data_IF_095830254753
#
_entry.id   IF_095830254753
#
_cell.length_a   1.000
_cell.length_b   1.000
_cell.length_c   1.000
_cell.angle_alpha   90.00
_cell.angle_beta   90.00
_cell.angle_gamma   90.00
#
_symmetry.space_group_name_H-M   'P 1'
#
loop_
_entity.id
_entity.type
_entity.pdbx_description
1 polymer ?
#
# COMPACT_ATOMS: atom_id res chain seq x y z
N UNK A 1 7.81 2.56 -8.08
CA UNK A 1 6.52 2.89 -7.73
C UNK A 1 6.05 1.80 -8.79
N UNK A 2 6.20 1.52 -10.37
CA UNK A 2 5.93 0.85 -11.49
C UNK A 2 6.05 -0.84 -10.83
N UNK A 3 7.14 -0.95 -10.43
CA UNK A 3 7.04 -2.67 -9.96
C UNK A 3 6.16 -3.07 -8.73
N UNK A 4 5.66 -2.00 -8.40
CA UNK A 4 5.11 -2.26 -6.82
C UNK A 4 3.27 -1.93 -7.68
N UNK A 5 3.23 -1.50 -8.85
CA UNK A 5 1.93 -1.53 -9.44
C UNK A 5 1.43 -2.64 -10.26
N UNK A 6 2.44 -2.69 -10.61
CA UNK A 6 2.58 -4.28 -11.85
C UNK A 6 1.85 -5.46 -10.99
N UNK A 7 3.07 -5.41 -9.78
CA UNK A 7 2.59 -6.42 -8.93
C UNK A 7 1.43 -6.95 -8.22
N UNK A 8 0.94 -5.47 -7.87
CA UNK A 8 -0.73 -5.52 -7.43
C UNK A 8 -1.71 -5.93 -8.38
N UNK A 9 -1.92 -5.24 -9.95
CA UNK A 9 -2.80 -5.41 -11.02
C UNK A 9 -2.34 -7.37 -11.13
N UNK A 10 -1.14 -7.71 -10.93
CA UNK A 10 -1.07 -9.39 -10.97
C UNK A 10 -1.78 -9.99 -10.12
N UNK A 11 -1.58 -9.36 -8.88
CA UNK A 11 -2.23 -9.68 -7.80
C UNK A 11 -3.70 -9.77 -7.58
N UNK A 12 -4.07 -9.02 -7.81
CA UNK A 12 -5.47 -8.28 -7.93
C UNK A 12 -6.37 -9.34 -8.96
N UNK A 13 -5.64 -9.95 -10.17
CA UNK A 13 -6.36 -10.69 -11.43
C UNK A 13 -6.10 -12.25 -11.08
N UNK A 14 -5.00 -12.45 -9.97
CA UNK A 14 -4.51 -13.98 -10.35
C UNK A 14 -4.17 -14.43 -8.84
N UNK A 15 -4.39 -13.50 -7.84
CA UNK A 15 -4.15 -14.18 -6.52
C UNK A 15 -5.24 -14.15 -5.45
N UNK A 16 -6.23 -12.77 -5.62
CA UNK A 16 -6.81 -11.98 -4.61
C UNK A 16 -8.41 -13.11 -5.36
N UNK A 17 -8.61 -13.60 -5.84
CA UNK A 17 -9.98 -14.32 -6.84
C UNK A 17 -10.13 -15.56 -5.50
N UNK A 18 -8.98 -16.03 -5.93
CA UNK A 18 -8.76 -17.72 -5.76
C UNK A 18 -8.98 -18.09 -3.61
N UNK A 19 -8.43 -16.43 -3.11
CA UNK A 19 -8.02 -16.73 -1.84
C UNK A 19 -8.82 -15.66 -0.39
N UNK A 20 -10.23 -14.85 -1.49
CA UNK A 20 -10.67 -13.80 -0.86
C UNK A 20 -11.20 -13.75 0.33
N UNK A 21 -11.39 -14.89 0.61
CA UNK A 21 -12.24 -15.62 2.40
C UNK A 21 -10.99 -15.85 3.25
N UNK A 22 -9.88 -15.64 2.78
CA UNK A 22 -8.51 -15.78 3.97
C UNK A 22 -8.38 -14.26 3.83
N UNK A 23 -8.62 -13.80 2.75
CA UNK A 23 -7.26 -12.10 2.61
C UNK A 23 -8.75 -11.22 4.34
N UNK A 24 -10.11 -11.15 3.59
CA UNK A 24 -11.13 -10.89 4.80
C UNK A 24 -11.20 -11.35 5.90
N UNK A 25 -10.61 -12.25 6.11
CA UNK A 25 -10.52 -12.85 7.89
C UNK A 25 -9.12 -12.24 8.17
N UNK A 26 -7.83 -12.20 7.49
CA UNK A 26 -6.86 -11.37 8.28
C UNK A 26 -7.12 -10.21 8.38
N UNK A 27 -7.68 -9.27 7.36
CA UNK A 27 -8.37 -7.95 7.50
C UNK A 27 -9.03 -7.63 9.33
N UNK A 28 -9.26 -8.38 9.92
CA UNK A 28 -10.16 -8.10 10.99
C UNK A 28 -9.18 -8.56 11.96
N UNK A 29 -8.06 -8.59 11.57
CA UNK A 29 -7.04 -9.57 12.75
C UNK A 29 -5.56 -8.83 12.87
N UNK A 30 -5.84 -7.90 11.89
CA UNK A 30 -4.25 -6.83 11.96
C UNK A 30 -3.92 -5.94 13.08
N UNK A 31 -3.29 -6.11 13.93
CA UNK A 31 -2.69 -4.49 14.28
C UNK A 31 -1.18 -3.99 13.91
N UNK A 32 -1.05 -3.07 13.54
CA UNK A 32 0.17 -2.77 12.67
C UNK A 32 1.22 -1.84 13.56
N UNK A 33 2.09 -2.43 13.55
CA UNK A 33 3.24 -1.74 14.69
C UNK A 33 4.77 -0.67 13.52
N UNK A 34 4.28 -0.52 12.70
CA UNK A 34 5.33 -0.59 11.41
C UNK A 34 6.00 0.86 11.48
N UNK A 35 5.16 1.68 12.20
CA UNK A 35 5.69 3.41 12.37
C UNK A 35 6.67 3.80 13.24
N UNK A 36 6.64 2.52 14.43
CA UNK A 36 7.43 3.34 15.78
C UNK A 36 9.17 2.82 15.76
N UNK A 37 9.52 1.96 14.39
CA UNK A 37 11.14 1.10 14.35
C UNK A 37 11.68 2.14 14.07
N UNK A 38 12.67 2.57 15.14
CA UNK A 38 13.97 3.35 14.78
C UNK A 38 15.01 3.46 13.69
N UNK A 39 15.14 2.65 13.32
CA UNK A 39 15.56 2.29 11.69
C UNK A 39 15.24 2.89 10.73
N UNK A 40 13.48 2.84 10.97
CA UNK A 40 12.99 3.70 9.59
C UNK A 40 12.69 5.74 9.51
N UNK A 41 13.24 5.70 11.09
CA UNK A 41 13.32 7.22 11.54
C UNK A 41 14.79 7.61 10.97
N UNK A 42 15.41 6.85 11.51
CA UNK A 42 16.95 7.58 10.99
C UNK A 42 17.25 7.48 9.16
N UNK A 43 16.84 6.39 8.54
CA UNK A 43 16.39 6.75 7.02
C UNK A 43 15.81 7.36 6.36
N UNK A 44 14.66 7.87 6.96
CA UNK A 44 13.92 9.45 7.04
C UNK A 44 14.81 10.57 7.01
N UNK A 45 15.25 10.63 8.04
CA UNK A 45 16.21 12.06 8.32
C UNK A 45 16.93 12.28 7.41
N UNK A 46 17.94 11.12 7.05
CA UNK A 46 19.10 10.99 6.33
C UNK A 46 18.16 11.15 4.88
N UNK A 47 17.50 11.58 4.42
CA UNK A 47 16.80 11.45 3.30
C UNK A 47 16.96 10.61 2.20
N UNK A 48 17.34 9.12 2.87
CA UNK A 48 17.95 7.91 2.09
C UNK A 48 16.39 6.72 1.66
N UNK A 49 15.39 7.35 2.45
CA UNK A 49 14.33 6.72 2.27
C UNK A 49 12.89 7.96 1.81
N UNK A 50 12.10 7.16 1.01
CA UNK A 50 11.08 8.03 1.05
C UNK A 50 9.94 6.89 1.37
N UNK A 51 9.13 7.47 2.25
CA UNK A 51 8.07 6.79 2.71
C UNK A 51 6.54 7.09 1.60
N UNK A 52 5.64 5.82 1.63
CA UNK A 52 4.79 6.02 0.69
C UNK A 52 3.77 5.23 1.73
N UNK A 53 2.51 6.23 1.82
CA UNK A 53 1.14 5.56 2.65
C UNK A 53 0.72 5.13 1.55
N UNK A 54 0.07 3.75 1.84
CA UNK A 54 -0.96 2.95 1.54
C UNK A 54 -1.83 2.06 1.58
N UNK A 55 -3.31 2.45 1.57
CA UNK A 55 -4.14 1.30 2.18
C UNK A 55 -4.78 0.35 1.60
N UNK A 56 -4.91 -0.53 1.84
CA UNK A 56 -5.29 -2.10 1.04
C UNK A 56 -6.33 -2.44 1.63
N UNK A 57 -7.23 -1.98 0.72
CA UNK A 57 -8.94 -2.32 1.03
C UNK A 57 -8.71 -3.47 0.64
N UNK A 58 -8.94 -5.24 1.98
CA UNK A 58 -8.91 -6.10 1.58
C UNK A 58 -10.17 -7.00 1.21
N UNK A 59 -11.26 -5.87 1.46
CA UNK A 59 -12.82 -6.84 1.50
C UNK A 59 -12.70 -6.40 -0.18
N UNK A 60 -12.20 -5.02 -0.88
CA UNK A 60 -12.15 -4.86 -2.35
C UNK A 60 -11.54 -5.34 -2.86
N UNK A 61 -10.52 -5.39 -2.54
CA UNK A 61 -9.25 -6.05 -3.30
C UNK A 61 -8.20 -4.66 -3.30
N UNK A 62 -8.83 -3.36 -2.70
CA UNK A 62 -8.36 -1.82 -3.75
C UNK A 62 -7.18 -0.81 -2.96
N UNK A 63 -6.20 -0.57 -3.68
CA UNK A 63 -4.99 -0.15 -2.86
C UNK A 63 -5.58 1.41 -3.01
N UNK A 64 -5.51 1.92 -2.18
CA UNK A 64 -5.10 3.43 -2.02
C UNK A 64 -3.85 4.35 -1.96
N UNK A 65 -3.14 5.43 -2.76
CA UNK A 65 -2.33 5.70 -2.15
C UNK A 65 -2.03 7.07 -1.65
N UNK A 66 -1.29 8.05 -0.58
CA UNK A 66 -1.19 9.14 -0.45
C UNK A 66 -0.64 9.73 -1.24
N UNK A 67 -1.23 11.04 -1.69
CA UNK A 67 -0.58 11.61 -3.01
C UNK A 67 0.36 12.99 -2.38
N UNK A 68 1.69 12.74 -2.39
CA UNK A 68 2.31 13.81 -1.72
C UNK A 68 2.06 15.49 -2.10
N UNK A 69 1.44 15.54 -3.36
CA UNK A 69 1.40 16.77 -4.26
C UNK A 69 0.22 17.59 -3.52
N UNK A 70 -0.68 16.92 -3.49
CA UNK A 70 -2.55 17.10 -3.30
C UNK A 70 -2.57 16.80 -1.44
N UNK A 71 -1.70 15.83 -0.87
CA UNK A 71 -2.50 15.32 0.19
C UNK A 71 -3.77 14.49 0.38
N UNK A 72 -4.14 13.72 -0.95
CA UNK A 72 -5.00 13.14 -1.24
C UNK A 72 -5.34 11.60 -1.26
N UNK A 73 -6.34 10.86 -0.90
CA UNK A 73 -5.43 9.54 -1.23
C UNK A 73 -6.29 9.42 -2.50
N UNK A 74 -5.37 8.56 -3.35
CA UNK A 74 -6.11 8.30 -4.84
C UNK A 74 -5.80 6.83 -5.32
N UNK A 75 -6.25 6.28 -6.19
CA UNK A 75 -6.24 5.01 -6.01
C UNK A 75 -5.40 4.82 -7.67
N UNK A 76 -4.44 3.78 -7.01
CA UNK A 76 -3.06 3.56 -7.54
C UNK A 76 -3.16 2.94 -8.86
N UNK A 77 -4.31 1.99 -8.92
CA UNK A 77 -5.13 1.31 -10.34
C UNK A 77 -5.33 2.37 -11.39
N UNK A 78 -5.67 3.24 -11.00
CA UNK A 78 -6.13 4.49 -11.76
C UNK A 78 -5.08 5.46 -12.14
N UNK A 79 -4.39 6.14 -10.98
CA UNK A 79 -3.22 7.15 -11.32
C UNK A 79 -1.82 5.66 -10.83
N UNK A 80 -1.80 5.32 -11.37
CA UNK A 80 0.09 4.64 -11.69
C UNK A 80 1.21 5.75 -11.23
N UNK A 81 1.13 6.77 -11.62
CA UNK A 81 2.31 7.35 -11.47
C UNK A 81 2.06 8.86 -9.92
N UNK A 82 1.47 8.28 -9.10
CA UNK A 82 1.12 8.91 -7.49
C UNK A 82 2.69 8.40 -7.26
N UNK A 83 2.84 9.50 -6.40
CA UNK A 83 4.12 9.65 -5.55
C UNK A 83 3.75 10.26 -4.60
N UNK A 84 4.21 9.83 -3.14
CA UNK A 84 4.11 10.39 -2.22
C UNK A 84 5.39 11.66 -1.94
#
# INVERSE_FOLDING_TARGET
>A
MKALIEGFIKFQKEVFPQRSDLFKYLATTQNPETLFHPSVRLALEQKKLNLHGWVYDIETGSIIALDGKTNTFVSLAEFPETKA
#
